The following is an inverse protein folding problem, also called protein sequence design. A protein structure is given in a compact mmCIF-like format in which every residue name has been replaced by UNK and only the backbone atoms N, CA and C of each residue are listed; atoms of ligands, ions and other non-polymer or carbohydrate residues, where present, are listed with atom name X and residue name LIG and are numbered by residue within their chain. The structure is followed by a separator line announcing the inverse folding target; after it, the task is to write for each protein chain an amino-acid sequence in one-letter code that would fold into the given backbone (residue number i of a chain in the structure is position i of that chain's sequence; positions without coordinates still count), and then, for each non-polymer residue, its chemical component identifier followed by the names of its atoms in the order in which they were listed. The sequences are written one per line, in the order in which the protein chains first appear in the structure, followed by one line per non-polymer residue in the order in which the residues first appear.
data_IF_001334611222
#
_entry.id   IF_001334611222
#
_cell.length_a   1.000
_cell.length_b   1.000
_cell.length_c   1.000
_cell.angle_alpha   90.00
_cell.angle_beta   90.00
_cell.angle_gamma   90.00
#
_symmetry.space_group_name_H-M   'P 1'
#
loop_
_entity.id
_entity.type
_entity.pdbx_description
1 polymer ?
#
# COMPACT_ATOMS: atom_id res chain seq x y z
N UNK A 1 -27.56 -20.65 -9.17
CA UNK A 1 -27.01 -20.02 -9.75
C UNK A 1 -27.54 -18.92 -10.61
N UNK A 2 -27.03 -18.03 -9.19
CA UNK A 2 -27.27 -16.18 -9.59
C UNK A 2 -26.19 -16.02 -10.13
N UNK A 3 -27.16 -14.96 -11.52
CA UNK A 3 -26.60 -14.28 -12.38
C UNK A 3 -25.46 -13.71 -12.24
N UNK A 4 -24.44 -13.35 -12.95
CA UNK A 4 -23.20 -12.33 -12.69
C UNK A 4 -23.74 -10.98 -13.16
N UNK A 5 -24.34 -10.03 -12.19
CA UNK A 5 -25.37 -8.60 -12.67
C UNK A 5 -24.19 -8.24 -13.75
N UNK A 6 -24.40 -6.96 -14.52
CA UNK A 6 -24.16 -6.60 -15.68
C UNK A 6 -23.09 -5.57 -15.14
N UNK A 7 -21.58 -5.76 -15.27
CA UNK A 7 -20.14 -4.97 -15.21
C UNK A 7 -21.03 -3.43 -15.15
N UNK A 8 -20.02 -3.25 -13.85
CA UNK A 8 -20.65 -1.91 -13.80
C UNK A 8 -19.46 -0.70 -14.24
N UNK A 9 -20.11 0.57 -14.33
CA UNK A 9 -18.95 1.97 -15.46
C UNK A 9 -17.30 1.44 -15.15
N UNK A 10 -17.32 1.29 -13.91
CA UNK A 10 -15.34 1.28 -13.34
C UNK A 10 -14.98 -0.03 -13.78
N UNK A 11 -15.77 -1.22 -14.05
CA UNK A 11 -15.32 -2.45 -14.56
C UNK A 11 -15.32 -2.13 -16.32
N UNK A 12 -15.86 -1.44 -16.94
CA UNK A 12 -16.19 -1.18 -18.25
C UNK A 12 -15.07 -0.17 -18.58
N UNK A 13 -14.60 0.62 -18.00
CA UNK A 13 -13.42 2.03 -18.28
C UNK A 13 -12.51 1.34 -18.04
N UNK A 14 -12.09 0.25 -16.98
CA UNK A 14 -10.41 0.04 -17.03
C UNK A 14 -10.61 -1.31 -18.06
N UNK A 15 -11.56 -1.79 -18.62
CA UNK A 15 -11.45 -2.81 -20.16
C UNK A 15 -10.93 -1.75 -21.33
N UNK A 16 -11.85 -0.82 -21.01
CA UNK A 16 -11.54 0.49 -22.29
C UNK A 16 -10.22 1.02 -22.04
N UNK A 17 -9.60 1.48 -20.89
CA UNK A 17 -8.34 2.17 -20.96
C UNK A 17 -6.97 1.55 -20.87
N UNK A 18 -7.20 -0.54 -20.61
CA UNK A 18 -6.47 -1.30 -20.85
C UNK A 18 -5.85 -2.07 -19.37
N UNK A 19 -6.61 -1.26 -18.01
CA UNK A 19 -6.52 -1.57 -17.07
C UNK A 19 -7.07 -3.29 -16.55
N UNK A 20 -6.03 -3.59 -15.82
CA UNK A 20 -6.36 -5.22 -15.52
C UNK A 20 -7.23 -5.62 -14.41
N UNK A 21 -8.10 -3.99 -13.54
CA UNK A 21 -9.02 -4.08 -13.17
C UNK A 21 -9.68 -2.71 -12.32
N UNK A 22 -10.84 -2.25 -12.37
CA UNK A 22 -11.44 -1.22 -11.76
C UNK A 22 -10.83 -0.78 -10.35
N UNK A 23 -9.88 -1.40 -9.76
CA UNK A 23 -9.06 -1.32 -8.59
C UNK A 23 -8.31 0.12 -8.77
N UNK A 24 -7.25 0.21 -10.38
CA UNK A 24 -6.89 1.21 -10.86
C UNK A 24 -7.66 2.65 -10.63
N UNK A 25 -8.59 2.50 -10.82
CA UNK A 25 -9.84 4.00 -10.59
C UNK A 25 -9.46 4.94 -9.15
N UNK A 26 -8.96 3.67 -8.40
CA UNK A 26 -8.59 4.27 -6.92
C UNK A 26 -6.84 5.18 -6.96
N UNK A 27 -6.78 4.24 -7.42
CA UNK A 27 -5.14 5.12 -7.22
C UNK A 27 -4.85 6.00 -8.16
N UNK A 28 -5.71 5.78 -9.45
CA UNK A 28 -5.48 7.15 -10.00
C UNK A 28 -6.40 8.66 -9.65
N UNK A 29 -7.56 8.37 -8.86
CA UNK A 29 -8.27 9.12 -7.97
C UNK A 29 -7.09 10.09 -6.88
N UNK A 30 -6.40 8.52 -6.11
CA UNK A 30 -5.48 9.14 -5.07
C UNK A 30 -3.85 9.82 -5.40
N UNK A 31 -3.35 9.04 -6.51
CA UNK A 31 -2.15 10.16 -7.55
C UNK A 31 -3.13 11.31 -7.63
N UNK A 32 -4.05 11.52 -7.95
CA UNK A 32 -4.27 12.87 -8.68
C UNK A 32 -4.46 13.94 -8.16
N UNK A 33 -5.24 13.62 -6.39
CA UNK A 33 -5.76 14.63 -5.53
C UNK A 33 -4.15 14.61 -4.65
N UNK A 34 -3.27 13.88 -4.79
CA UNK A 34 -2.22 13.99 -3.77
C UNK A 34 -0.76 13.54 -4.28
N UNK A 35 -0.97 13.69 -5.23
CA UNK A 35 0.08 13.45 -5.92
C UNK A 35 1.69 12.52 -5.37
N UNK A 36 1.35 11.65 -5.20
CA UNK A 36 1.88 10.46 -4.36
C UNK A 36 3.41 10.15 -4.90
N UNK A 37 3.07 10.00 -6.24
CA UNK A 37 4.06 8.76 -7.47
C UNK A 37 4.67 10.60 -8.08
N UNK A 38 6.24 10.07 -7.87
CA UNK A 38 6.66 11.51 -9.05
C UNK A 38 7.22 10.56 -10.23
N UNK A 39 7.26 11.13 -11.13
CA UNK A 39 8.79 10.51 -12.17
C UNK A 39 9.58 10.33 -11.87
N UNK A 40 10.21 8.71 -12.00
CA UNK A 40 11.06 8.75 -11.43
C UNK A 40 11.27 7.98 -10.25
N UNK A 41 10.21 8.26 -9.67
CA UNK A 41 10.17 7.39 -7.87
C UNK A 41 10.19 5.86 -8.10
N UNK A 42 10.53 5.30 -6.28
CA UNK A 42 10.84 4.06 -6.20
C UNK A 42 9.19 3.41 -5.62
N UNK A 43 8.49 2.59 -6.25
CA UNK A 43 7.23 1.88 -5.46
C UNK A 43 7.52 0.75 -5.03
N UNK A 44 7.04 1.03 -3.79
CA UNK A 44 6.75 -0.70 -3.13
C UNK A 44 4.80 -0.97 -3.31
N UNK A 45 4.14 -1.75 -3.89
CA UNK A 45 2.89 -2.64 -4.13
C UNK A 45 2.78 -3.41 -3.50
N UNK A 46 1.88 -3.38 -2.04
CA UNK A 46 1.62 -4.71 -1.49
C UNK A 46 0.34 -5.06 -1.64
N UNK A 47 0.37 -6.07 -2.24
CA UNK A 47 -1.28 -6.73 -2.34
C UNK A 47 -1.47 -6.53 -3.69
N UNK A 48 -0.34 -6.24 -5.09
CA UNK A 48 -0.29 -6.43 -6.00
C UNK A 48 -1.13 -7.12 -7.58
N UNK A 49 -1.57 -8.03 -6.58
CA UNK A 49 -2.86 -8.69 -7.67
C UNK A 49 -4.16 -7.81 -7.85
N UNK A 50 -4.48 -8.02 -9.05
CA UNK A 50 -4.26 -8.83 -10.53
C UNK A 50 -2.81 -7.63 -11.13
N UNK A 51 -2.75 -7.17 -10.29
CA UNK A 51 -1.77 -5.65 -11.11
C UNK A 51 -1.95 -4.67 -11.54
N UNK A 52 -3.63 -3.85 -11.13
CA UNK A 52 -3.95 -2.88 -11.50
C UNK A 52 -3.39 -1.53 -11.22
N UNK A 53 -2.65 -1.66 -9.57
CA UNK A 53 -1.77 -0.53 -9.26
C UNK A 53 -0.33 -0.49 -9.43
N UNK A 54 0.22 -1.73 -10.22
CA UNK A 54 1.53 -1.70 -10.66
C UNK A 54 1.60 -1.27 -12.32
N UNK A 55 0.02 -1.27 -12.81
CA UNK A 55 0.19 -0.33 -14.01
C UNK A 55 -0.03 1.25 -14.03
N UNK A 56 -0.95 1.60 -13.17
CA UNK A 56 -0.88 3.01 -12.46
C UNK A 56 0.22 3.70 -12.18
N UNK A 57 1.00 2.62 -11.05
CA UNK A 57 2.25 3.27 -10.79
C UNK A 57 3.37 3.58 -12.08
N UNK A 58 3.58 2.47 -12.83
CA UNK A 58 4.32 2.74 -13.51
C UNK A 58 3.94 3.68 -14.81
N UNK A 59 3.29 4.07 -15.29
CA UNK A 59 2.50 4.91 -15.67
C UNK A 59 2.63 6.56 -15.23
N UNK A 60 2.88 6.34 -13.56
CA UNK A 60 3.05 7.87 -13.15
C UNK A 60 5.11 7.76 -13.05
N UNK A 61 5.21 7.24 -13.53
CA UNK A 61 6.76 7.25 -13.09
C UNK A 61 7.40 7.97 -14.72
N UNK A 62 6.70 8.16 -15.72
CA UNK A 62 6.62 9.08 -16.96
C UNK A 62 7.80 8.44 -17.78
N UNK A 63 8.39 8.88 -18.70
CA UNK A 63 8.49 8.33 -20.07
C UNK A 63 10.21 7.44 -18.95
N UNK A 64 10.41 6.70 -19.95
CA UNK A 64 12.33 5.56 -19.23
C UNK A 64 12.94 6.29 -18.98
N UNK A 65 13.53 7.61 -19.57
CA UNK A 65 14.23 8.09 -19.18
C UNK A 65 14.92 8.63 -17.68
N UNK A 66 13.79 8.76 -17.18
CA UNK A 66 13.24 9.53 -15.92
C UNK A 66 13.78 8.28 -14.76
N UNK A 67 13.73 6.96 -15.31
CA UNK A 67 14.42 5.67 -14.46
C UNK A 67 12.85 5.42 -13.58
N UNK A 68 13.46 5.49 -12.35
CA UNK A 68 12.58 4.67 -11.37
C UNK A 68 11.94 3.17 -11.20
N UNK A 69 11.37 2.60 -11.01
CA UNK A 69 11.14 1.19 -10.37
C UNK A 69 10.11 0.91 -9.63
N UNK A 70 9.18 -0.12 -9.59
CA UNK A 70 7.67 -0.85 -9.22
C UNK A 70 7.56 -2.08 -9.39
N UNK A 71 7.92 -2.21 -7.65
CA UNK A 71 7.77 -3.55 -6.89
C UNK A 71 6.58 -3.82 -6.67
N UNK A 72 5.87 -4.91 -6.88
CA UNK A 72 4.57 -5.63 -6.59
C UNK A 72 5.09 -7.02 -6.01
N UNK A 73 4.46 -7.32 -4.80
CA UNK A 73 4.15 -8.00 -3.41
C UNK A 73 3.18 -8.66 -3.31
N UNK A 74 3.10 -10.07 -3.81
CA UNK A 74 1.70 -10.20 -3.17
C UNK A 74 1.59 -11.98 -3.49
N UNK A 75 0.55 -12.63 -2.72
CA UNK A 75 0.58 -13.92 -2.34
C UNK A 75 0.32 -15.09 -3.51
N UNK A 76 -0.43 -13.88 -4.54
CA UNK A 76 -0.81 -14.95 -5.61
C UNK A 76 0.29 -14.70 -6.77
N UNK A 77 0.90 -15.41 -7.54
CA UNK A 77 2.00 -15.15 -8.71
C UNK A 77 1.16 -13.83 -9.87
N UNK A 78 1.62 -12.57 -9.45
CA UNK A 78 1.44 -11.56 -10.21
C UNK A 78 2.20 -11.75 -11.62
N UNK A 79 1.84 -11.79 -13.19
CA UNK A 79 2.18 -11.30 -14.09
C UNK A 79 2.20 -10.36 -14.42
N UNK A 80 3.38 -9.29 -14.60
CA UNK A 80 3.34 -7.88 -14.73
C UNK A 80 2.36 -7.63 -16.16
N UNK A 81 1.37 -6.98 -16.26
CA UNK A 81 0.35 -6.71 -17.37
C UNK A 81 1.43 -5.99 -18.20
N UNK A 82 1.18 -6.63 -19.40
CA UNK A 82 1.64 -6.35 -20.66
C UNK A 82 1.84 -4.63 -21.37
N UNK A 83 0.29 -4.46 -20.87
CA UNK A 83 0.08 -3.44 -21.61
C UNK A 83 0.33 -2.04 -19.95
N UNK A 84 0.33 -0.53 -20.59
CA UNK A 84 0.44 0.15 -19.58
C UNK A 84 2.18 0.09 -18.72
N UNK A 85 2.58 -1.08 -18.57
CA UNK A 85 3.87 -1.18 -17.58
C UNK A 85 4.87 -1.53 -18.88
N UNK A 86 5.99 -1.22 -18.31
CA UNK A 86 7.50 -1.03 -19.28
C UNK A 86 8.11 -1.84 -18.18
N UNK A 87 9.70 -2.09 -18.37
CA UNK A 87 10.66 -3.15 -18.07
C UNK A 87 11.00 -2.58 -16.37
N UNK A 88 10.84 -1.85 -15.98
CA UNK A 88 10.68 -0.87 -14.33
C UNK A 88 9.60 -1.76 -13.72
N UNK A 89 8.57 -2.47 -13.86
CA UNK A 89 7.80 -3.45 -13.17
C UNK A 89 8.78 -4.70 -13.11
N UNK A 90 8.33 -4.89 -11.86
CA UNK A 90 9.11 -6.52 -11.19
C UNK A 90 7.82 -6.51 -10.40
N UNK A 91 7.63 -8.38 -10.24
CA UNK A 91 6.85 -8.84 -8.89
C UNK A 91 7.52 -9.76 -8.60
N UNK A 92 7.10 -9.87 -7.16
CA UNK A 92 7.45 -11.03 -6.09
C UNK A 92 6.33 -11.71 -5.71
N UNK A 93 6.29 -13.22 -5.91
CA UNK A 93 5.67 -14.08 -5.08
C UNK A 93 5.90 -14.26 -3.69
N UNK A 94 5.34 -13.63 -3.10
CA UNK A 94 5.57 -13.73 -1.29
C UNK A 94 4.50 -13.43 0.07
N UNK A 95 4.20 -13.60 1.05
CA UNK A 95 3.70 -13.41 2.45
C UNK A 95 4.44 -12.20 2.98
N UNK A 96 3.69 -10.98 2.32
CA UNK A 96 3.86 -9.98 3.23
C UNK A 96 3.85 -10.04 4.31
N UNK A 97 3.24 -11.02 5.10
CA UNK A 97 3.10 -11.09 6.27
C UNK A 97 4.63 -11.40 7.19
N UNK A 98 5.45 -12.32 6.42
CA UNK A 98 5.99 -12.74 6.83
C UNK A 98 7.44 -12.79 6.24
N UNK A 99 7.01 -11.62 4.83
CA UNK A 99 8.22 -10.86 4.15
C UNK A 99 8.99 -10.20 5.19
N UNK A 100 10.72 -10.88 5.47
CA UNK A 100 11.68 -10.42 6.63
C UNK A 100 11.41 -8.46 5.74
N UNK A 101 11.51 -7.40 6.66
CA UNK A 101 12.42 -5.67 6.29
C UNK A 101 13.80 -5.83 5.49
N UNK A 102 14.87 -6.65 5.47
CA UNK A 102 15.96 -6.57 4.57
C UNK A 102 15.85 -7.22 3.16
N UNK A 103 14.83 -8.40 3.31
CA UNK A 103 14.14 -8.81 1.95
C UNK A 103 13.82 -7.89 1.01
N UNK A 104 12.69 -7.02 1.57
CA UNK A 104 12.03 -5.89 1.08
C UNK A 104 12.87 -4.91 0.65
N UNK A 105 13.67 -4.64 1.28
CA UNK A 105 14.87 -3.35 0.97
C UNK A 105 15.78 -3.79 -0.03
N UNK A 106 16.14 -5.40 0.06
CA UNK A 106 17.22 -5.81 -1.39
C UNK A 106 16.34 -5.82 -2.43
N UNK A 107 14.96 -5.73 -2.56
CA UNK A 107 14.32 -5.49 -3.96
C UNK A 107 14.42 -3.67 -4.38
N UNK A 108 14.47 -2.93 -3.45
CA UNK A 108 14.58 -1.45 -4.13
C UNK A 108 16.04 -1.04 -4.65
N UNK A 109 16.09 -0.18 -5.68
CA UNK A 109 17.13 0.76 -5.90
C UNK A 109 18.47 1.04 -5.05
N UNK A 110 19.62 0.19 -5.23
CA UNK A 110 20.44 0.41 -4.34
C UNK A 110 20.70 -0.03 -2.99
N UNK A 111 19.13 -0.91 -2.75
CA UNK A 111 18.64 -0.85 -1.43
C UNK A 111 18.78 0.10 -0.47
N UNK A 112 18.37 1.20 -0.79
CA UNK A 112 17.61 2.54 -0.32
C UNK A 112 16.51 2.70 0.02
N UNK A 113 15.64 1.78 0.22
CA UNK A 113 14.22 1.68 0.34
C UNK A 113 13.55 2.32 -0.84
N UNK A 114 12.02 2.65 -0.24
CA UNK A 114 11.16 3.35 -1.92
C UNK A 114 10.61 4.61 -1.23
N UNK A 115 10.36 5.35 -2.41
CA UNK A 115 9.67 6.99 -2.34
C UNK A 115 8.40 6.72 -1.92
N UNK A 116 7.65 5.18 -2.13
CA UNK A 116 6.53 5.49 -2.21
C UNK A 116 6.05 3.87 -1.81
N UNK A 117 5.20 3.60 -0.69
CA UNK A 117 4.55 1.81 -0.49
C UNK A 117 2.99 2.59 -0.54
N UNK A 118 2.42 1.78 -1.31
CA UNK A 118 1.36 1.20 -1.44
C UNK A 118 0.71 0.10 -1.10
N UNK A 119 -0.43 0.21 -0.31
CA UNK A 119 -1.30 -1.72 0.45
C UNK A 119 -2.53 -1.23 0.05
N UNK A 120 -3.27 -1.95 -1.12
CA UNK A 120 -4.28 -2.78 -1.33
C UNK A 120 -4.40 -3.94 -0.86
N UNK A 121 -3.61 -4.73 0.11
CA UNK A 121 -4.11 -6.06 0.78
C UNK A 121 -5.55 -5.54 1.10
N UNK A 122 -6.10 -7.12 0.88
CA UNK A 122 -7.70 -7.65 1.51
C UNK A 122 -7.67 -8.60 1.99
N UNK A 123 -7.89 -8.76 3.29
CA UNK A 123 -7.84 -10.35 4.08
C UNK A 123 -9.35 -11.37 3.24
N UNK A 124 -9.15 -12.71 3.69
CA UNK A 124 -9.65 -13.29 3.38
C UNK A 124 -11.36 -12.85 4.05
N UNK A 125 -12.00 -12.20 3.24
CA UNK A 125 -13.32 -11.78 3.58
C UNK A 125 -14.71 -13.04 4.27
N UNK A 126 -14.54 -13.05 5.47
CA UNK A 126 -15.56 -14.05 6.05
C UNK A 126 -16.98 -13.48 5.91
N UNK A 127 -17.08 -12.57 6.02
CA UNK A 127 -18.95 -11.87 6.34
C UNK A 127 -18.91 -11.31 7.38
N UNK A 128 -18.51 -11.30 8.46
CA UNK A 128 -18.66 -10.99 9.66
C UNK A 128 -17.47 -9.61 10.08
N UNK A 129 -18.37 -8.45 10.03
CA UNK A 129 -18.07 -7.16 9.94
C UNK A 129 -16.49 -6.74 10.54
N UNK A 130 -16.82 -6.95 11.68
CA UNK A 130 -16.06 -6.87 13.07
C UNK A 130 -14.42 -7.91 12.64
N UNK A 131 -14.47 -9.12 12.48
CA UNK A 131 -13.35 -9.81 11.99
C UNK A 131 -12.84 -9.45 11.24
N UNK A 132 -13.41 -9.32 9.46
CA UNK A 132 -12.98 -8.82 8.42
C UNK A 132 -12.21 -7.07 8.74
N UNK A 133 -12.38 -6.01 9.76
CA UNK A 133 -11.82 -5.39 10.35
C UNK A 133 -11.04 -5.69 11.00
N UNK A 134 -10.76 -5.56 11.84
CA UNK A 134 -9.60 -5.87 12.65
C UNK A 134 -8.65 -6.99 11.82
N UNK A 135 -8.62 -7.88 10.67
CA UNK A 135 -8.00 -8.63 9.86
C UNK A 135 -7.01 -7.76 8.81
N UNK A 136 -8.38 -6.31 8.57
CA UNK A 136 -7.37 -5.23 7.56
C UNK A 136 -6.86 -4.15 8.27
N UNK A 137 -7.09 -4.00 9.42
CA UNK A 137 -6.21 -3.46 10.47
C UNK A 137 -4.97 -3.92 10.82
N UNK A 138 -4.67 -5.45 10.91
CA UNK A 138 -3.65 -6.17 10.65
C UNK A 138 -2.04 -6.12 9.89
N UNK A 139 -3.09 -6.05 8.45
CA UNK A 139 -2.64 -6.20 7.54
C UNK A 139 -1.90 -4.37 7.09
N UNK A 140 -2.56 -3.68 7.38
CA UNK A 140 -2.35 -2.19 7.33
C UNK A 140 -1.52 -1.74 8.55
N UNK A 141 -1.08 -2.63 9.29
CA UNK A 141 -0.02 -2.31 11.13
C UNK A 141 1.08 -2.63 10.11
N UNK A 142 0.70 -4.06 9.22
CA UNK A 142 2.17 -4.54 8.95
C UNK A 142 2.95 -4.06 7.67
N UNK A 143 1.63 -3.36 6.47
CA UNK A 143 2.30 -1.87 5.85
C UNK A 143 3.05 -0.87 6.66
N UNK A 144 2.70 -0.61 8.13
CA UNK A 144 3.07 0.46 8.38
C UNK A 144 4.51 0.31 8.98
N UNK A 145 4.46 -1.24 9.45
CA UNK A 145 5.91 -1.77 10.36
C UNK A 145 6.83 -2.21 8.89
N UNK A 146 6.43 -2.33 7.87
CA UNK A 146 7.60 -2.22 7.34
C UNK A 146 7.75 -1.05 6.53
N UNK A 147 7.28 0.20 6.46
CA UNK A 147 7.52 1.55 5.53
C UNK A 147 8.40 1.84 7.48
N UNK A 148 7.94 2.38 8.49
CA UNK A 148 8.60 2.73 9.17
C UNK A 148 9.48 2.25 10.20
N UNK A 149 9.43 0.98 10.15
CA UNK A 149 10.39 -0.05 11.43
C UNK A 149 9.92 -0.07 12.65
N UNK A 150 10.27 -1.08 13.51
CA UNK A 150 9.84 -1.28 14.35
C UNK A 150 10.35 0.00 15.86
N UNK A 151 11.29 0.52 15.84
CA UNK A 151 12.01 1.25 16.95
C UNK A 151 10.42 2.61 16.58
N UNK A 152 10.54 3.56 15.14
CA UNK A 152 9.36 4.63 14.89
C UNK A 152 8.13 3.97 15.47
N UNK A 153 8.03 2.69 15.28
CA UNK A 153 6.33 2.39 15.67
C UNK A 153 6.11 2.16 17.38
N UNK A 154 7.41 1.49 17.82
CA UNK A 154 6.99 1.83 19.47
C UNK A 154 7.16 3.21 19.94
N UNK A 155 8.16 4.36 19.42
CA UNK A 155 7.92 5.78 20.34
C UNK A 155 6.26 6.30 19.45
N UNK A 156 5.84 6.11 18.46
CA UNK A 156 4.71 6.34 17.76
C UNK A 156 3.72 5.69 18.73
N UNK A 157 3.21 4.49 19.07
CA UNK A 157 2.49 3.60 19.84
C UNK A 157 2.66 4.71 21.33
N UNK A 158 3.57 4.61 22.03
CA UNK A 158 3.66 5.03 23.38
C UNK A 158 3.56 6.95 23.34
N UNK A 159 3.89 7.47 22.40
CA UNK A 159 3.32 8.66 22.61
C UNK A 159 1.96 8.82 22.23
N UNK A 160 1.08 7.67 21.83
CA UNK A 160 -0.39 7.80 21.26
C UNK A 160 -1.38 7.46 22.50
N UNK A 161 -0.68 6.85 23.78
CA UNK A 161 -0.91 6.20 24.84
C UNK A 161 -1.42 4.94 25.30
N UNK A 162 -0.36 4.23 23.95
CA UNK A 162 -0.82 2.47 23.62
C UNK A 162 0.54 1.96 24.71
N UNK A 163 0.27 0.87 25.05
CA UNK A 163 1.18 -0.04 25.90
C UNK A 163 2.21 -0.62 24.36
N UNK A 164 3.63 -0.59 24.92
CA UNK A 164 4.48 -1.28 23.85
C UNK A 164 5.07 -2.89 24.63
N UNK A 165 4.68 -3.94 23.81
CA UNK A 165 4.93 -5.43 24.23
C UNK A 165 6.15 -5.24 23.30
N UNK A 166 7.30 -5.02 24.19
CA UNK A 166 8.61 -5.03 23.44
C UNK A 166 8.80 -6.56 24.08
N UNK A 167 8.93 -6.79 22.96
CA UNK A 167 9.88 -8.65 22.68
C UNK A 167 10.37 -9.23 21.15
N UNK A 168 11.01 -8.02 20.87
CA UNK A 168 11.45 -8.26 19.44
C UNK A 168 13.27 -8.39 19.84
N UNK A 169 13.55 -9.21 19.42
CA UNK A 169 15.02 -9.67 19.34
C UNK A 169 15.75 -9.57 17.94
N UNK A 170 14.85 -8.51 17.41
CA UNK A 170 15.33 -8.71 15.68
C UNK A 170 16.96 -7.71 15.46
N UNK A 171 17.25 -8.60 14.40
CA UNK A 171 18.89 -7.54 13.63
C UNK A 171 18.88 -6.50 13.63
N UNK A 172 19.92 -5.82 13.92
CA UNK A 172 19.87 -4.21 13.83
C UNK A 172 18.80 -3.42 12.13
N UNK A 173 18.96 -4.33 11.17
CA UNK A 173 18.79 -3.90 10.22
C UNK A 173 17.16 -4.05 10.09
N UNK A 174 16.59 -5.40 10.62
CA UNK A 174 15.33 -5.86 10.78
C UNK A 174 14.12 -4.67 11.45
N UNK A 175 14.73 -3.83 12.20
CA UNK A 175 14.49 -2.50 13.24
C UNK A 175 14.17 -1.34 12.13
N UNK A 176 14.59 -1.14 11.10
CA UNK A 176 15.18 0.02 9.86
C UNK A 176 13.73 -0.33 9.20
N UNK A 177 12.75 0.83 8.65
CA UNK A 177 11.75 0.69 7.63
C UNK A 177 12.12 0.94 6.59
N UNK A 178 11.16 0.56 5.40
CA UNK A 178 11.67 0.49 3.62
C UNK A 178 11.17 2.16 3.03
N UNK A 179 10.60 2.73 4.23
CA UNK A 179 10.13 4.44 3.46
C UNK A 179 11.47 5.20 3.70
N UNK A 180 11.25 5.73 2.44
CA UNK A 180 12.20 7.00 2.43
C UNK A 180 12.26 8.14 3.18
N UNK A 181 12.60 8.96 3.82
CA UNK A 181 12.32 10.48 4.50
C UNK A 181 11.94 10.91 3.35
N UNK A 182 10.57 11.66 3.91
CA UNK A 182 9.96 12.81 2.80
C UNK A 182 9.03 11.57 2.04
N UNK A 183 8.96 10.57 2.16
CA UNK A 183 7.99 9.37 1.30
C UNK A 183 6.98 9.19 1.80
N UNK A 184 6.27 8.77 0.70
CA UNK A 184 4.39 8.41 0.94
C UNK A 184 4.10 7.18 1.24
N UNK A 185 3.03 7.14 2.12
CA UNK A 185 2.53 5.50 2.52
C UNK A 185 0.79 5.37 2.27
N UNK A 186 0.58 4.66 1.55
CA UNK A 186 -0.64 4.40 1.25
C UNK A 186 -1.62 3.22 1.94
N UNK A 187 -2.43 3.32 2.57
CA UNK A 187 -3.27 1.91 3.23
C UNK A 187 -4.51 1.63 3.37
N UNK A 188 -4.80 0.29 2.40
CA UNK A 188 -6.49 -0.01 2.90
C UNK A 188 -7.08 -0.30 4.06
N UNK A 189 -8.14 0.01 4.70
CA UNK A 189 -8.73 -0.68 5.66
C UNK A 189 -10.47 -0.81 5.21
N UNK A 190 -11.05 -1.70 6.23
CA UNK A 190 -12.15 -1.43 6.54
C UNK A 190 -12.62 -0.73 6.92
N UNK A 191 -13.75 0.25 6.69
CA UNK A 191 -14.00 1.32 8.34
C UNK A 191 -14.38 0.90 9.07
N UNK A 192 -13.37 0.89 10.13
CA UNK A 192 -14.19 0.51 11.68
C UNK A 192 -13.63 1.58 12.48
N UNK A 193 -13.94 2.05 13.83
CA UNK A 193 -13.75 2.12 15.08
C UNK A 193 -12.02 2.71 14.87
N UNK A 194 -11.59 1.04 14.94
CA UNK A 194 -9.81 1.23 15.07
C UNK A 194 -9.44 1.98 13.97
N UNK A 195 -9.60 2.28 13.17
CA UNK A 195 -9.03 3.53 11.92
C UNK A 195 -8.61 4.24 12.52
N UNK A 196 -9.90 4.94 13.72
CA UNK A 196 -8.80 6.26 14.48
C UNK A 196 -7.79 5.79 15.05
N UNK A 197 -7.50 4.92 15.94
CA UNK A 197 -6.57 4.49 16.50
C UNK A 197 -5.09 4.31 15.83
N UNK A 198 -5.45 3.88 14.41
CA UNK A 198 -4.44 3.96 13.85
C UNK A 198 -4.10 5.44 13.44
N UNK A 199 -4.73 6.21 12.58
CA UNK A 199 -4.34 7.84 12.61
C UNK A 199 -3.91 8.32 13.67
N UNK A 200 -3.70 8.06 15.07
CA UNK A 200 -3.32 8.47 16.02
C UNK A 200 -1.47 8.15 15.86
N UNK A 201 -1.55 7.06 15.59
CA UNK A 201 -0.29 6.54 15.44
C UNK A 201 0.30 6.79 14.58
N UNK A 202 -0.27 7.59 13.39
CA UNK A 202 0.35 7.92 11.63
C UNK A 202 0.80 9.19 12.14
N UNK A 203 0.37 9.78 12.92
CA UNK A 203 0.27 11.61 12.92
C UNK A 203 1.55 11.92 13.25
N UNK A 204 2.44 11.58 14.12
CA UNK A 204 3.85 11.72 14.36
C UNK A 204 4.73 11.25 13.62
N UNK A 205 4.30 10.44 12.72
CA UNK A 205 5.38 9.73 12.13
C UNK A 205 5.17 10.28 10.51
N UNK A 206 4.49 11.29 10.04
CA UNK A 206 4.09 11.66 9.11
C UNK A 206 3.51 13.11 8.62
N UNK A 207 4.10 14.28 8.01
CA UNK A 207 3.68 15.49 7.93
C UNK A 207 1.94 15.72 7.53
N UNK A 208 1.32 14.22 6.78
CA UNK A 208 0.19 14.75 6.73
C UNK A 208 -0.20 13.57 6.53
N UNK A 209 -1.75 13.34 7.17
CA UNK A 209 -2.32 11.90 7.48
C UNK A 209 -3.85 12.62 6.97
N UNK A 210 -4.51 11.67 5.92
CA UNK A 210 -6.13 11.95 5.53
C UNK A 210 -6.39 10.52 5.03
N UNK A 211 -8.37 10.60 5.22
CA UNK A 211 -8.67 9.80 4.97
C UNK A 211 -9.46 9.84 3.54
N UNK A 212 -9.70 8.80 2.65
CA UNK A 212 -10.52 8.87 1.37
C UNK A 212 -10.88 7.62 1.33
N UNK A 213 -12.07 7.68 1.07
CA UNK A 213 -13.31 6.79 0.23
C UNK A 213 -12.96 6.81 -1.49
N UNK A 214 -12.32 6.35 -1.84
CA UNK A 214 -12.62 6.75 -3.47
C UNK A 214 -14.07 6.48 -4.15
N UNK A 215 -14.10 7.17 -5.30
CA UNK A 215 -15.40 7.40 -5.80
C UNK A 215 -15.40 6.32 -6.41
N UNK A 216 -14.65 5.19 -7.02
CA UNK A 216 -14.61 3.62 -7.50
C UNK A 216 -15.39 2.75 -6.35
N UNK A 217 -15.01 3.14 -5.38
CA UNK A 217 -15.49 2.14 -4.27
C UNK A 217 -16.86 1.55 -4.68
N UNK A 218 -17.05 0.14 -4.61
CA UNK A 218 -18.88 -0.36 -4.62
C UNK A 218 -19.45 0.39 -3.53
N UNK A 219 -20.61 0.75 -3.40
CA UNK A 219 -21.50 0.96 -2.48
C UNK A 219 -22.04 -0.19 -1.51
N UNK A 220 -21.26 -1.60 -1.69
CA UNK A 220 -21.32 -2.56 -0.96
C UNK A 220 -20.46 -2.56 -0.03
N UNK A 221 -19.07 -1.80 -0.32
CA UNK A 221 -17.87 -1.87 0.35
C UNK A 221 -17.59 -1.07 1.43
N UNK A 222 -17.05 -1.63 2.48
CA UNK A 222 -16.39 -0.57 3.68
C UNK A 222 -15.76 -0.10 3.50
N UNK A 223 -14.71 -0.12 2.12
CA UNK A 223 -12.84 -0.11 2.09
C UNK A 223 -13.47 1.62 2.29
N UNK A 224 -12.03 2.22 2.87
CA UNK A 224 -11.32 3.23 2.91
C UNK A 224 -9.90 3.54 2.98
N UNK A 225 -9.35 4.38 2.60
CA UNK A 225 -7.75 4.45 1.92
C UNK A 225 -7.37 5.66 2.90
N UNK A 226 -6.15 5.01 3.99
CA UNK A 226 -5.20 6.28 4.84
C UNK A 226 -4.02 6.36 4.34
N UNK A 227 -4.03 8.02 3.88
CA UNK A 227 -3.32 8.18 3.34
C UNK A 227 -2.07 9.21 3.92
N UNK A 228 -0.59 8.70 4.32
CA UNK A 228 0.02 9.33 4.66
C UNK A 228 0.88 10.39 3.82
N UNK A 229 1.57 11.28 4.13
CA UNK A 229 2.33 12.16 3.31
C UNK A 229 3.81 12.27 3.90
N UNK A 230 4.88 12.56 3.36
CA UNK A 230 5.79 12.57 3.91
C UNK A 230 6.67 12.14 5.15
N UNK A 231 7.14 11.49 5.05
CA UNK A 231 7.60 10.13 6.63
C UNK A 231 8.76 11.51 7.08
N UNK A 232 8.35 12.07 8.06
CA UNK A 232 9.33 12.90 9.13
C UNK A 232 10.76 11.91 9.09
N UNK A 233 11.60 12.60 9.27
CA UNK A 233 13.02 12.19 9.69
C UNK A 233 13.54 12.25 11.13
N UNK A 234 13.35 10.50 11.25
CA UNK A 234 13.90 10.49 12.73
C UNK A 234 15.66 11.00 13.52
#
# INVERSE_FOLDING_TARGET
MSGAGAPDFFYREALRLGYVARSAFKLLQMQNQYKLIKPGSSVLDLGCAPGAWLQVACQSLGPLKNGGVVVGIDQKKVKVPSLLCDARVQTVCADVMNLPKHQVRELSPQQQGFSVILSDMCPLISGIRTKDAALSVELGMRALDLAVGGNALSDATIQSGGQSDAGGSGSGLDNCGVLKPGGHLVIKFLESEDVQEFSKICKPLFRKASLLRPKATRSSSREIYFICQSLCSG
#
